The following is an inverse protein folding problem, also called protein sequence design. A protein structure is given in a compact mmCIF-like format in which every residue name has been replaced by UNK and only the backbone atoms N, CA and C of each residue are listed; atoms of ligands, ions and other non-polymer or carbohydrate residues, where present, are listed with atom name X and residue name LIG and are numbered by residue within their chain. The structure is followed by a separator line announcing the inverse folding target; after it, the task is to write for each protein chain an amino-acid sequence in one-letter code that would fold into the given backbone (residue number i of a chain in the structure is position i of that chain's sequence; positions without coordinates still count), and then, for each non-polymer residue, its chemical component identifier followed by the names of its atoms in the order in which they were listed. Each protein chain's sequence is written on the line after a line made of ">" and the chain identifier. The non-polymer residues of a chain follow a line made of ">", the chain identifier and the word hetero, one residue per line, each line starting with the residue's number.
data_IF_148122175659
#
_entry.id   IF_148122175659
#
_cell.length_a   1.000
_cell.length_b   1.000
_cell.length_c   1.000
_cell.angle_alpha   90.00
_cell.angle_beta   90.00
_cell.angle_gamma   90.00
#
_symmetry.space_group_name_H-M   'P 1'
#
loop_
_entity.id
_entity.type
_entity.pdbx_description
1 polymer ?
#
# COMPACT_ATOMS: atom_id res chain seq x y z
N UNK A 1 60.77 -21.04 16.93
CA UNK A 1 60.71 -19.87 15.77
C UNK A 1 59.78 -20.57 15.01
N UNK A 2 58.14 -20.17 14.98
CA UNK A 2 57.01 -20.56 14.46
C UNK A 2 57.06 -20.05 13.03
N UNK A 3 57.01 -21.22 11.89
CA UNK A 3 56.70 -20.85 10.52
C UNK A 3 55.10 -20.43 10.40
N UNK A 4 55.32 -19.43 9.20
CA UNK A 4 54.49 -18.45 8.77
C UNK A 4 54.11 -19.43 6.92
N UNK A 5 52.92 -19.77 7.06
CA UNK A 5 52.28 -20.41 5.88
C UNK A 5 50.91 -20.16 5.60
N UNK A 6 50.60 -19.05 5.03
CA UNK A 6 49.62 -18.09 3.88
C UNK A 6 48.22 -18.86 4.14
N UNK A 7 47.32 -18.41 4.84
CA UNK A 7 45.73 -18.45 4.39
C UNK A 7 45.46 -18.19 3.13
N UNK A 8 45.15 -18.49 2.43
CA UNK A 8 44.30 -18.64 1.59
C UNK A 8 42.59 -18.66 1.72
N UNK A 9 41.85 -17.14 1.13
CA UNK A 9 40.78 -17.04 1.49
C UNK A 9 39.76 -17.99 0.50
N UNK A 10 38.79 -18.89 1.38
CA UNK A 10 38.28 -19.69 0.99
C UNK A 10 37.17 -19.29 0.01
N UNK A 11 37.11 -19.10 -1.11
CA UNK A 11 35.95 -18.93 -1.92
C UNK A 11 34.47 -19.26 -1.64
N UNK A 12 34.03 -18.86 -1.16
CA UNK A 12 32.77 -19.20 -0.48
C UNK A 12 31.54 -18.07 -1.66
N UNK A 13 31.71 -19.33 -2.66
CA UNK A 13 30.31 -19.03 -3.92
C UNK A 13 29.12 -18.57 -3.21
N UNK A 14 28.62 -17.29 -2.83
CA UNK A 14 27.14 -17.23 -3.07
C UNK A 14 26.66 -16.74 -4.02
N UNK A 15 26.00 -18.36 -4.40
CA UNK A 15 24.87 -18.86 -5.63
C UNK A 15 23.85 -18.00 -4.79
N UNK A 16 23.36 -16.58 -4.51
CA UNK A 16 22.11 -16.36 -4.40
C UNK A 16 21.13 -16.61 -5.89
N UNK A 17 20.67 -17.70 -5.51
CA UNK A 17 19.52 -18.00 -6.67
C UNK A 17 17.96 -16.96 -6.28
N UNK A 18 17.84 -16.51 -7.26
CA UNK A 18 16.80 -15.27 -7.80
C UNK A 18 15.56 -15.91 -7.51
N UNK A 19 15.37 -15.78 -6.30
CA UNK A 19 14.00 -15.06 -5.51
C UNK A 19 12.73 -15.74 -6.16
N UNK A 20 12.31 -16.84 -5.47
CA UNK A 20 10.86 -17.38 -5.73
C UNK A 20 10.83 -16.45 -4.48
N UNK A 21 8.82 -15.95 -4.79
CA UNK A 21 8.24 -15.19 -3.85
C UNK A 21 8.15 -16.18 -2.92
N UNK A 22 8.82 -15.85 -1.48
CA UNK A 22 8.29 -16.56 -0.12
C UNK A 22 7.30 -15.61 0.25
N UNK A 23 6.01 -16.93 0.55
CA UNK A 23 4.97 -16.73 0.94
C UNK A 23 5.28 -16.21 2.62
N UNK A 24 4.61 -14.55 2.88
CA UNK A 24 4.68 -14.05 3.99
C UNK A 24 4.04 -15.17 5.23
N UNK A 25 3.68 -15.49 4.89
CA UNK A 25 2.77 -16.67 6.14
C UNK A 25 2.11 -17.69 5.37
N UNK A 26 1.97 -18.69 6.15
CA UNK A 26 1.28 -20.07 6.01
C UNK A 26 0.29 -19.97 6.77
N UNK A 27 -0.38 -19.34 8.17
CA UNK A 27 -1.69 -19.32 8.41
C UNK A 27 -2.70 -18.61 7.94
N UNK A 28 -3.78 -19.64 7.90
CA UNK A 28 -4.72 -18.92 7.58
C UNK A 28 -5.58 -18.28 8.84
N UNK A 29 -5.77 -17.00 8.58
CA UNK A 29 -6.63 -16.24 9.28
C UNK A 29 -8.07 -16.56 9.35
N UNK A 30 -8.47 -16.46 8.12
CA UNK A 30 -10.10 -17.25 7.46
C UNK A 30 -10.20 -18.18 7.85
N UNK A 31 -11.07 -19.09 8.14
CA UNK A 31 -11.02 -20.21 9.05
C UNK A 31 -12.39 -20.49 8.17
N UNK A 32 -12.82 -19.99 7.00
CA UNK A 32 -13.35 -20.03 6.44
C UNK A 32 -12.73 -21.11 4.76
N UNK A 33 -14.10 -21.96 4.84
CA UNK A 33 -13.38 -22.49 3.12
C UNK A 33 -14.27 -21.89 2.20
N UNK A 34 -14.61 -20.69 2.03
CA UNK A 34 -15.14 -19.45 1.12
C UNK A 34 -13.83 -19.29 0.25
N UNK A 35 -14.24 -19.28 -1.64
CA UNK A 35 -13.50 -19.36 -2.63
C UNK A 35 -13.11 -17.99 -2.04
N UNK A 36 -11.91 -17.78 -2.64
CA UNK A 36 -11.16 -16.37 -2.99
C UNK A 36 -12.15 -15.25 -4.20
N UNK A 37 -12.77 -15.54 -4.33
CA UNK A 37 -13.79 -14.72 -5.51
C UNK A 37 -14.79 -14.40 -4.36
N UNK A 38 -15.63 -14.79 -3.46
CA UNK A 38 -16.11 -14.06 -2.37
C UNK A 38 -15.38 -13.66 -1.08
N UNK A 39 -14.20 -13.21 -1.55
CA UNK A 39 -13.60 -12.58 -0.46
C UNK A 39 -13.18 -11.32 -0.67
N UNK A 40 -13.65 -10.75 -2.62
CA UNK A 40 -13.54 -10.15 -3.38
C UNK A 40 -14.49 -8.81 -3.22
N UNK A 41 -14.41 -7.33 -3.47
CA UNK A 41 -15.17 -6.51 -2.65
C UNK A 41 -16.64 -6.43 -3.85
N UNK A 42 -17.29 -6.10 -3.75
CA UNK A 42 -18.35 -6.08 -4.79
C UNK A 42 -18.16 -5.37 -6.11
N UNK A 43 -17.53 -4.28 -6.17
CA UNK A 43 -17.44 -3.82 -7.41
C UNK A 43 -15.38 -2.86 -7.39
N UNK A 44 -14.77 -2.36 -8.31
CA UNK A 44 -13.84 -1.23 -8.79
C UNK A 44 -14.39 -0.36 -9.51
N UNK A 45 -13.33 0.73 -9.56
CA UNK A 45 -13.42 2.10 -10.83
C UNK A 45 -12.45 1.27 -11.72
N UNK A 46 -12.57 0.71 -12.36
CA UNK A 46 -11.59 0.66 -13.95
C UNK A 46 -11.37 2.25 -13.87
N UNK A 47 -10.04 2.42 -13.87
CA UNK A 47 -9.35 3.43 -14.76
C UNK A 47 -8.29 2.98 -15.83
N UNK A 48 -9.38 3.18 -17.26
CA UNK A 48 -7.94 3.18 -18.25
C UNK A 48 -6.76 3.31 -18.07
N UNK A 49 -5.85 2.24 -19.00
CA UNK A 49 -4.33 2.89 -18.80
C UNK A 49 -4.53 3.92 -19.72
N UNK A 50 -3.64 4.92 -19.78
CA UNK A 50 -2.96 6.00 -20.51
C UNK A 50 -3.90 6.69 -21.55
N UNK A 51 -3.94 7.91 -20.98
CA UNK A 51 -3.90 9.59 -21.89
C UNK A 51 -4.07 9.36 -23.23
N UNK A 52 -5.58 9.45 -23.88
CA UNK A 52 -6.11 10.54 -24.35
C UNK A 52 -7.36 10.80 -24.50
N UNK A 53 -8.11 11.80 -24.23
CA UNK A 53 -9.35 12.46 -24.42
C UNK A 53 -10.29 12.30 -23.21
N UNK A 54 -10.41 13.65 -22.61
CA UNK A 54 -11.27 14.03 -21.93
C UNK A 54 -12.97 13.75 -22.01
N UNK A 55 -12.92 12.47 -22.10
CA UNK A 55 -14.35 12.04 -21.95
C UNK A 55 -14.76 10.21 -21.69
N UNK A 56 -14.08 9.67 -21.17
CA UNK A 56 -14.27 8.35 -21.00
C UNK A 56 -14.50 7.90 -19.59
N UNK A 57 -15.66 7.50 -19.71
CA UNK A 57 -16.26 6.86 -18.75
C UNK A 57 -15.86 6.12 -17.37
N UNK A 58 -15.63 6.51 -16.44
CA UNK A 58 -15.47 5.42 -15.18
C UNK A 58 -16.03 4.56 -15.29
N UNK A 59 -15.55 3.01 -15.83
CA UNK A 59 -16.39 1.90 -15.83
C UNK A 59 -16.58 1.05 -14.61
N UNK A 60 -17.56 1.06 -13.87
CA UNK A 60 -17.93 0.22 -12.41
C UNK A 60 -17.89 -1.23 -12.97
N UNK A 61 -16.99 -2.28 -12.55
CA UNK A 61 -16.84 -3.72 -12.87
C UNK A 61 -17.05 -4.49 -11.67
N UNK A 62 -17.28 -5.70 -11.36
CA UNK A 62 -16.95 -6.79 -10.20
C UNK A 62 -15.44 -7.37 -10.45
N UNK A 63 -14.75 -7.17 -9.61
CA UNK A 63 -13.56 -7.39 -9.44
C UNK A 63 -13.05 -8.96 -10.03
N UNK A 64 -11.88 -9.46 -10.42
CA UNK A 64 -11.81 -10.89 -10.57
C UNK A 64 -10.22 -11.18 -9.87
N UNK A 65 -9.70 -11.98 -9.72
CA UNK A 65 -8.60 -11.84 -8.64
C UNK A 65 -7.21 -12.32 -9.30
N UNK A 66 -7.42 -12.86 -10.95
CA UNK A 66 -6.62 -11.93 -12.08
C UNK A 66 -6.41 -11.42 -12.85
N UNK A 67 -7.63 -10.03 -12.64
CA UNK A 67 -7.73 -8.62 -12.92
C UNK A 67 -6.54 -7.63 -12.57
N UNK A 68 -5.43 -7.46 -13.18
CA UNK A 68 -4.17 -6.48 -12.72
C UNK A 68 -4.47 -5.27 -12.38
N UNK A 69 -5.65 -4.45 -13.27
CA UNK A 69 -6.59 -3.21 -12.95
C UNK A 69 -7.27 -3.29 -11.48
N UNK A 70 -7.92 -4.20 -11.32
CA UNK A 70 -8.13 -4.14 -9.99
C UNK A 70 -7.17 -4.65 -8.74
N UNK A 71 -6.12 -5.38 -9.15
CA UNK A 71 -5.10 -5.46 -8.09
C UNK A 71 -4.18 -3.92 -7.72
N UNK A 72 -3.65 -3.49 -9.23
CA UNK A 72 -3.55 -2.41 -8.92
C UNK A 72 -4.16 -0.69 -8.43
N UNK A 73 -5.53 -1.10 -8.23
CA UNK A 73 -5.77 0.16 -7.81
C UNK A 73 -5.93 -0.14 -6.04
N UNK A 74 -6.13 -1.52 -5.65
CA UNK A 74 -6.35 -1.98 -4.50
C UNK A 74 -5.24 -1.90 -3.64
N UNK A 75 -4.23 -2.64 -4.49
CA UNK A 75 -2.78 -2.81 -3.37
C UNK A 75 -1.42 -2.00 -3.78
N UNK A 76 -1.84 -1.13 -5.03
CA UNK A 76 -0.84 -0.10 -5.75
C UNK A 76 -0.70 0.95 -5.15
N UNK A 77 0.20 1.71 -4.50
CA UNK A 77 0.72 3.03 -4.21
C UNK A 77 0.02 4.52 -4.29
N UNK A 78 -0.62 4.09 -5.64
CA UNK A 78 -1.59 5.32 -6.23
C UNK A 78 -0.17 6.49 -6.55
N UNK A 79 -1.46 7.79 -6.18
CA UNK A 79 -0.45 8.31 -6.51
C UNK A 79 1.03 9.20 -5.51
N UNK A 80 1.08 7.98 -4.77
CA UNK A 80 2.36 8.59 -3.58
C UNK A 80 3.25 7.97 -4.15
N UNK A 81 3.27 6.80 -5.09
CA UNK A 81 4.47 5.99 -5.93
C UNK A 81 5.41 7.28 -6.46
N UNK A 82 4.96 8.24 -7.10
CA UNK A 82 5.80 8.97 -7.55
C UNK A 82 6.38 10.20 -6.47
N UNK A 83 5.57 10.27 -5.53
CA UNK A 83 6.48 11.24 -4.48
C UNK A 83 7.09 10.29 -3.48
N UNK A 84 7.95 9.24 -3.14
CA UNK A 84 8.14 8.10 -2.51
C UNK A 84 9.40 8.86 -2.24
N UNK A 85 10.34 9.59 -2.90
CA UNK A 85 11.21 10.53 -2.52
C UNK A 85 11.47 11.31 -1.25
N UNK A 86 10.35 12.02 -1.23
CA UNK A 86 10.07 13.20 -0.94
C UNK A 86 9.10 12.92 0.20
N UNK A 87 8.32 11.79 0.36
CA UNK A 87 7.91 11.05 1.83
C UNK A 87 8.47 12.01 3.15
N UNK A 88 9.50 12.14 2.88
CA UNK A 88 10.26 12.40 4.16
C UNK A 88 9.44 14.15 4.70
N UNK A 89 9.07 14.90 4.24
CA UNK A 89 8.54 16.02 3.97
C UNK A 89 7.30 16.03 5.19
N UNK A 90 6.35 15.44 4.19
CA UNK A 90 4.99 14.66 4.72
C UNK A 90 5.26 13.60 6.22
N UNK A 91 5.91 13.04 6.64
CA UNK A 91 6.21 12.45 7.89
C UNK A 91 7.73 12.00 8.24
N UNK A 92 7.79 11.51 9.17
CA UNK A 92 9.43 10.82 9.82
C UNK A 92 9.01 8.87 9.76
N UNK A 93 10.75 8.46 8.96
CA UNK A 93 10.52 7.25 8.66
C UNK A 93 10.59 6.61 10.16
N UNK A 94 9.51 6.31 10.22
CA UNK A 94 9.06 5.18 11.49
C UNK A 94 7.74 4.52 11.66
N UNK A 95 7.93 3.20 12.20
CA UNK A 95 6.21 2.42 11.92
C UNK A 95 5.17 3.79 13.16
N UNK A 96 3.90 3.31 12.44
CA UNK A 96 2.89 3.85 13.11
C UNK A 96 2.50 4.45 14.35
N UNK A 97 2.49 5.06 15.04
CA UNK A 97 1.92 4.66 16.52
C UNK A 97 0.83 3.60 16.60
N UNK A 98 0.47 3.24 17.37
CA UNK A 98 -0.73 1.98 17.88
C UNK A 98 -1.86 2.59 17.74
N UNK A 99 -2.95 1.90 17.58
CA UNK A 99 -4.48 2.49 17.23
C UNK A 99 -5.20 3.34 18.39
N UNK A 100 -4.74 2.75 19.53
CA UNK A 100 -5.36 3.38 21.34
C UNK A 100 -4.50 4.40 21.60
N UNK A 101 -3.50 4.55 20.99
CA UNK A 101 -2.24 6.12 20.76
C UNK A 101 -2.57 6.85 19.91
N UNK A 102 -3.35 6.42 18.90
CA UNK A 102 -4.08 7.37 17.64
C UNK A 102 -5.40 8.26 19.11
N UNK A 103 -5.86 7.93 19.33
CA UNK A 103 -6.99 7.77 20.76
C UNK A 103 -6.21 9.41 21.36
N UNK A 104 -5.29 9.01 22.20
CA UNK A 104 -4.53 9.46 23.27
C UNK A 104 -4.55 11.06 22.48
N UNK A 105 -3.49 10.49 21.16
CA UNK A 105 -3.10 12.27 20.37
C UNK A 105 -4.62 12.60 19.63
N UNK A 106 -6.03 12.30 20.12
CA UNK A 106 -7.04 12.86 19.91
C UNK A 106 -7.24 12.68 18.11
N UNK A 107 -6.90 11.97 17.87
CA UNK A 107 -7.35 11.82 16.27
C UNK A 107 -8.66 10.53 16.47
N UNK A 108 -9.17 10.77 15.87
CA UNK A 108 -10.72 9.50 15.42
C UNK A 108 -9.99 8.88 14.21
N UNK A 109 -10.30 7.27 14.28
CA UNK A 109 -9.45 6.54 13.17
C UNK A 109 -10.85 6.64 12.10
N UNK A 110 -10.30 6.93 10.63
CA UNK A 110 -11.13 6.96 9.42
C UNK A 110 -11.31 5.61 8.77
N UNK A 111 -12.35 5.08 7.99
CA UNK A 111 -11.99 3.90 7.38
C UNK A 111 -11.79 4.46 5.88
N UNK A 112 -10.78 4.21 4.99
CA UNK A 112 -10.63 4.22 4.15
C UNK A 112 -10.33 3.27 2.92
N UNK A 113 -10.62 2.82 1.88
CA UNK A 113 -10.41 2.07 1.28
C UNK A 113 -9.31 2.41 -0.06
N UNK A 114 -8.85 3.57 0.09
CA UNK A 114 -7.65 4.02 -1.30
C UNK A 114 -6.24 3.29 -0.23
N UNK A 115 -5.38 3.11 -1.08
CA UNK A 115 -3.79 2.51 -0.57
C UNK A 115 -3.11 3.98 -0.38
N UNK A 116 -3.31 4.88 -1.08
CA UNK A 116 -2.67 6.43 -0.75
C UNK A 116 -3.19 7.19 0.14
N UNK A 117 -4.36 6.47 0.95
CA UNK A 117 -4.68 7.44 2.14
C UNK A 117 -4.31 6.39 3.55
N UNK A 118 -3.80 5.47 3.24
CA UNK A 118 -3.76 4.43 4.58
C UNK A 118 -1.96 4.89 5.08
N UNK A 119 -2.21 5.48 6.53
CA UNK A 119 -1.67 6.08 7.22
C UNK A 119 -1.44 7.73 7.48
N UNK A 120 -2.41 8.27 6.74
CA UNK A 120 -2.59 9.19 6.32
C UNK A 120 -3.25 10.37 7.96
N UNK A 121 -2.41 11.16 8.38
CA UNK A 121 -2.97 11.58 9.48
C UNK A 121 -3.09 13.19 9.59
N UNK A 122 -4.00 13.96 9.89
CA UNK A 122 -4.27 15.02 10.72
C UNK A 122 -4.14 15.68 12.30
N UNK A 123 -4.90 16.47 12.27
CA UNK A 123 -4.74 16.76 13.81
C UNK A 123 -6.02 16.13 14.82
N UNK A 124 -6.83 15.65 13.70
CA UNK A 124 -8.10 14.98 14.31
C UNK A 124 -8.44 13.66 13.50
N UNK A 125 -7.59 13.41 12.57
CA UNK A 125 -8.09 12.31 12.37
C UNK A 125 -6.61 11.09 11.51
N UNK A 126 -6.99 9.78 11.75
CA UNK A 126 -6.13 9.04 11.21
C UNK A 126 -6.70 7.91 9.91
N UNK A 127 -6.49 8.18 9.14
CA UNK A 127 -6.54 7.03 7.95
C UNK A 127 -6.63 5.96 7.80
N UNK A 128 -7.39 4.92 7.97
CA UNK A 128 -6.61 3.95 7.93
C UNK A 128 -7.46 2.67 6.97
N UNK A 129 -6.89 1.94 6.44
CA UNK A 129 -7.45 1.56 5.15
C UNK A 129 -7.67 -0.10 5.69
N UNK A 130 -8.86 -0.58 5.40
CA UNK A 130 -9.25 -2.42 6.38
C UNK A 130 -8.60 -2.92 5.08
N UNK A 131 -7.73 -4.27 6.49
CA UNK A 131 -7.21 -5.22 5.46
C UNK A 131 -8.03 -6.10 4.69
N UNK A 132 -7.90 -6.18 3.03
CA UNK A 132 -9.11 -6.92 2.60
C UNK A 132 -8.88 -8.41 3.02
N UNK A 133 -9.92 -8.83 3.20
CA UNK A 133 -9.73 -10.60 3.42
C UNK A 133 -9.13 -11.41 2.61
N UNK A 134 -9.16 -11.37 1.32
CA UNK A 134 -8.30 -12.01 -0.20
C UNK A 134 -6.70 -11.92 0.58
N UNK A 135 -6.34 -10.55 1.52
CA UNK A 135 -5.17 -10.50 1.35
C UNK A 135 -4.54 -11.11 2.76
N UNK A 136 -5.47 -11.83 3.16
CA UNK A 136 -4.87 -12.73 3.95
C UNK A 136 -4.65 -13.88 4.17
N UNK A 137 -5.32 -14.48 2.69
CA UNK A 137 -5.31 -15.75 2.65
C UNK A 137 -4.02 -16.26 1.89
N UNK A 138 -2.96 -17.42 2.25
CA UNK A 138 -1.62 -17.67 1.20
C UNK A 138 -1.80 -17.61 0.16
N UNK A 139 -2.72 -18.39 -0.47
CA UNK A 139 -3.03 -18.64 -1.69
C UNK A 139 -3.16 -17.85 -2.96
N UNK A 140 -3.22 -16.66 -2.25
CA UNK A 140 -3.76 -15.28 -3.23
C UNK A 140 -2.43 -14.68 -3.39
N UNK A 141 -1.53 -14.73 -2.38
CA UNK A 141 0.25 -14.58 -2.57
C UNK A 141 0.74 -15.54 -3.65
N UNK A 142 0.69 -16.59 -3.99
CA UNK A 142 0.93 -17.23 -4.61
C UNK A 142 0.27 -17.60 -5.91
N UNK A 143 -0.65 -17.21 -6.10
CA UNK A 143 -1.29 -17.14 -7.32
C UNK A 143 -1.46 -15.60 -7.78
N UNK A 144 -1.34 -14.44 -7.34
CA UNK A 144 -1.43 -13.42 -7.39
C UNK A 144 -0.60 -12.34 -7.58
N UNK A 145 0.09 -12.79 -6.77
CA UNK A 145 1.77 -11.75 -6.24
C UNK A 145 2.73 -12.29 -6.66
N UNK A 146 2.56 -13.57 -7.32
CA UNK A 146 4.44 -13.97 -7.89
C UNK A 146 4.19 -14.39 -9.17
N UNK A 147 5.67 -14.67 -9.42
CA UNK A 147 5.59 -14.35 -11.40
C UNK A 147 4.73 -16.01 -11.72
N UNK A 148 4.22 -15.61 -13.13
CA UNK A 148 3.81 -17.09 -13.47
C UNK A 148 4.48 -17.76 -14.34
N UNK A 149 4.68 -19.23 -14.12
CA UNK A 149 5.52 -19.94 -14.77
C UNK A 149 5.48 -19.25 -16.55
N UNK A 150 6.75 -19.85 -16.91
CA UNK A 150 7.24 -18.46 -18.15
C UNK A 150 7.24 -17.18 -18.21
N UNK A 151 7.76 -16.68 -16.52
CA UNK A 151 7.86 -14.95 -16.99
C UNK A 151 9.49 -14.59 -16.98
N UNK A 152 10.28 -14.11 -17.53
CA UNK A 152 11.51 -13.98 -18.00
C UNK A 152 11.53 -13.01 -16.77
N UNK A 153 11.06 -12.80 -15.63
CA UNK A 153 11.46 -11.93 -14.32
C UNK A 153 12.48 -12.82 -13.84
N UNK A 154 12.78 -14.05 -14.11
CA UNK A 154 13.65 -14.96 -13.58
C UNK A 154 15.11 -14.42 -14.21
N UNK A 155 15.22 -14.17 -15.07
CA UNK A 155 16.50 -14.15 -15.91
C UNK A 155 17.17 -12.62 -16.53
N UNK A 156 16.20 -11.97 -15.77
CA UNK A 156 16.30 -9.86 -15.41
C UNK A 156 15.86 -9.44 -14.35
N UNK A 157 16.55 -8.89 -13.23
CA UNK A 157 15.87 -8.47 -11.73
C UNK A 157 15.35 -7.23 -12.32
N UNK A 158 15.18 -6.17 -13.72
CA UNK A 158 15.40 -5.03 -14.11
C UNK A 158 13.98 -5.30 -15.12
N UNK A 159 13.43 -6.54 -15.18
CA UNK A 159 11.97 -6.77 -15.60
C UNK A 159 11.13 -7.48 -15.09
N UNK A 160 10.66 -6.97 -14.18
CA UNK A 160 9.94 -6.78 -12.91
C UNK A 160 8.71 -7.00 -13.32
N UNK A 161 8.04 -8.45 -13.71
CA UNK A 161 6.30 -8.45 -14.22
C UNK A 161 4.95 -7.88 -13.08
N UNK A 162 4.10 -6.80 -13.76
CA UNK A 162 3.07 -5.84 -12.74
C UNK A 162 2.70 -6.71 -11.81
N UNK A 163 2.60 -7.97 -11.53
CA UNK A 163 1.61 -9.03 -9.92
C UNK A 163 3.28 -8.62 -9.47
N UNK A 164 4.50 -9.00 -9.43
CA UNK A 164 5.67 -8.80 -8.59
C UNK A 164 5.86 -7.51 -7.92
N UNK A 165 5.52 -6.33 -8.72
CA UNK A 165 5.36 -5.06 -8.21
C UNK A 165 4.78 -5.06 -7.06
N UNK A 166 4.01 -5.36 -6.87
CA UNK A 166 2.49 -5.50 -5.93
C UNK A 166 2.78 -5.80 -4.51
N UNK A 167 3.70 -6.71 -4.60
CA UNK A 167 4.26 -7.64 -3.57
C UNK A 167 4.67 -7.00 -2.45
N UNK A 168 5.61 -6.41 -2.84
CA UNK A 168 6.32 -5.01 -1.49
C UNK A 168 5.77 -4.41 -1.04
N UNK A 169 4.60 -3.78 -1.77
CA UNK A 169 3.50 -2.68 -1.51
C UNK A 169 2.18 -3.96 -0.47
N UNK A 170 2.08 -4.51 -0.59
CA UNK A 170 1.02 -5.53 -0.04
C UNK A 170 1.59 -6.07 1.35
N UNK A 171 2.89 -6.20 0.85
CA UNK A 171 3.71 -6.77 2.47
C UNK A 171 4.11 -5.51 3.40
N UNK A 172 4.31 -4.61 2.56
CA UNK A 172 4.41 -3.43 3.93
C UNK A 172 3.09 -2.90 4.20
N UNK A 173 2.18 -2.95 3.29
CA UNK A 173 0.71 -2.81 3.96
C UNK A 173 0.28 -3.88 5.32
N UNK A 174 0.24 -5.11 5.47
CA UNK A 174 0.51 -5.98 6.17
C UNK A 174 0.88 -5.71 7.58
N UNK A 175 2.34 -5.23 7.11
CA UNK A 175 3.48 -4.52 8.14
C UNK A 175 3.04 -3.40 8.80
N UNK A 176 2.43 -2.56 8.33
CA UNK A 176 2.22 -1.19 8.81
C UNK A 176 0.87 -2.26 9.86
N UNK A 177 0.12 -2.84 9.80
CA UNK A 177 -0.98 -3.29 10.90
C UNK A 177 -0.07 -3.94 12.23
N UNK A 178 0.80 -4.92 11.82
CA UNK A 178 1.48 -5.38 12.90
C UNK A 178 1.90 -4.04 13.70
N UNK A 179 2.15 -2.87 13.36
CA UNK A 179 2.43 -2.12 14.31
C UNK A 179 1.49 -1.05 14.90
N UNK A 180 0.21 -1.14 13.99
CA UNK A 180 -1.08 -0.59 14.72
C UNK A 180 -1.79 -1.00 16.07
N UNK A 181 -1.60 -2.45 15.99
CA UNK A 181 -2.37 -3.43 16.42
C UNK A 181 -1.23 -4.68 17.54
N UNK A 182 -0.51 -3.46 18.64
CA UNK A 182 0.12 -4.41 19.62
C UNK A 182 0.04 -4.80 20.48
N UNK A 183 -1.16 -3.90 20.83
CA UNK A 183 -1.97 -5.06 22.37
C UNK A 183 -3.39 -5.42 21.73
N UNK A 184 -3.91 -6.66 22.70
CA UNK A 184 -5.45 -6.84 22.68
C UNK A 184 -6.44 -5.94 22.36
N UNK A 185 -5.88 -4.60 23.31
CA UNK A 185 -6.55 -3.20 23.37
C UNK A 185 -6.81 -2.96 21.95
N UNK A 186 -6.03 -2.60 21.05
CA UNK A 186 -5.48 -2.64 19.64
C UNK A 186 -6.10 -3.53 18.95
N UNK A 187 -6.43 -4.39 19.04
CA UNK A 187 -7.10 -5.38 18.82
C UNK A 187 -8.33 -5.51 18.26
N UNK A 188 -9.00 -5.37 19.28
CA UNK A 188 -10.14 -5.06 19.89
C UNK A 188 -10.78 -3.41 19.18
N UNK A 189 -9.98 -2.30 19.23
CA UNK A 189 -10.33 -0.95 18.20
C UNK A 189 -10.41 -1.30 16.94
N UNK A 190 -9.25 -2.37 16.38
CA UNK A 190 -9.37 -2.64 15.13
C UNK A 190 -10.80 -3.37 14.29
N UNK A 191 -10.99 -3.92 14.91
CA UNK A 191 -12.28 -4.87 15.15
C UNK A 191 -13.37 -4.02 14.73
N UNK A 192 -13.34 -2.96 16.17
CA UNK A 192 -14.92 -2.09 16.56
C UNK A 192 -14.85 -0.73 15.26
N UNK A 193 -13.12 -0.40 14.61
CA UNK A 193 -13.99 0.40 13.57
C UNK A 193 -13.32 -0.62 12.11
N UNK A 194 -13.81 -1.62 12.18
CA UNK A 194 -13.86 -2.41 11.16
C UNK A 194 -12.61 -2.37 10.32
N UNK A 195 -11.18 -2.25 10.68
CA UNK A 195 -10.15 -2.45 9.94
C UNK A 195 -9.71 -3.86 10.04
N UNK A 196 -10.38 -5.03 10.51
CA UNK A 196 -10.23 -6.16 10.85
C UNK A 196 -11.58 -6.97 10.53
N UNK A 197 -11.38 -8.14 9.72
CA UNK A 197 -12.29 -9.25 10.14
C UNK A 197 -12.63 -9.56 11.26
N UNK A 198 -14.08 -9.49 11.65
CA UNK A 198 -14.40 -9.45 13.38
C UNK A 198 -14.32 -10.80 13.54
N UNK A 199 -14.57 -12.06 12.34
CA UNK A 199 -14.38 -13.58 12.81
C UNK A 199 -12.90 -14.03 13.15
N UNK A 200 -11.76 -13.09 12.61
CA UNK A 200 -10.37 -13.15 13.83
C UNK A 200 -10.43 -13.37 15.00
N UNK A 201 -9.28 -14.04 15.46
CA UNK A 201 -9.55 -14.49 16.70
C UNK A 201 -8.07 -13.73 17.33
N UNK A 202 -7.64 -12.55 18.40
CA UNK A 202 -6.08 -12.30 18.67
C UNK A 202 -5.54 -13.49 19.05
N UNK A 203 -5.87 -14.91 19.29
CA UNK A 203 -4.38 -15.91 19.12
C UNK A 203 -3.99 -16.00 17.95
N UNK A 204 -5.21 -15.81 16.86
CA UNK A 204 -4.58 -15.78 15.46
C UNK A 204 -3.94 -14.68 15.18
N UNK A 205 -4.32 -13.70 15.53
CA UNK A 205 -3.27 -12.49 15.43
C UNK A 205 -1.61 -12.44 15.29
N UNK A 206 -1.65 -12.82 16.40
CA UNK A 206 -0.71 -13.05 17.68
C UNK A 206 0.44 -14.14 16.68
N UNK A 207 -0.18 -15.38 15.94
CA UNK A 207 0.32 -16.04 15.32
C UNK A 207 0.87 -15.42 13.56
N UNK A 208 -0.33 -15.13 13.03
CA UNK A 208 0.16 -13.98 11.48
C UNK A 208 1.23 -12.88 11.65
N UNK A 209 1.20 -12.03 13.17
CA UNK A 209 2.36 -11.15 13.32
C UNK A 209 3.68 -12.27 13.51
N UNK A 210 3.89 -13.27 14.69
CA UNK A 210 5.03 -13.70 14.16
C UNK A 210 5.73 -14.35 13.10
N UNK A 211 4.81 -14.93 11.94
CA UNK A 211 5.02 -15.17 10.70
C UNK A 211 5.89 -14.85 9.63
N UNK A 212 5.05 -13.32 10.17
CA UNK A 212 5.52 -11.84 9.15
C UNK A 212 6.74 -11.37 9.79
N UNK A 213 7.47 -11.42 10.55
CA UNK A 213 8.55 -11.32 11.46
C UNK A 213 9.61 -11.87 11.03
N UNK A 214 10.34 -12.85 10.33
CA UNK A 214 10.92 -13.25 9.83
C UNK A 214 12.29 -12.41 9.36
N UNK A 215 13.02 -12.00 10.29
CA UNK A 215 14.31 -11.16 10.51
C UNK A 215 14.93 -10.40 9.33
N UNK A 216 14.36 -9.76 8.35
CA UNK A 216 15.35 -8.99 7.46
C UNK A 216 14.13 -8.28 6.82
N UNK A 217 13.27 -6.84 7.47
CA UNK A 217 12.41 -6.23 6.22
C UNK A 217 12.65 -5.25 5.61
N UNK A 218 13.99 -4.66 5.91
CA UNK A 218 15.11 -3.89 4.78
C UNK A 218 15.16 -4.90 3.14
N UNK A 219 14.62 -3.71 3.02
CA UNK A 219 14.27 -4.01 0.85
C UNK A 219 13.24 -4.96 0.64
N UNK A 220 12.66 -5.51 1.61
CA UNK A 220 11.21 -6.42 1.41
C UNK A 220 10.36 -5.45 1.68
N UNK A 221 9.64 -4.74 2.25
CA UNK A 221 8.83 -3.66 2.45
C UNK A 221 8.97 -2.96 0.96
N UNK A 222 7.58 -2.18 0.56
CA UNK A 222 7.91 -0.87 -0.40
C UNK A 222 8.14 0.51 0.34
N UNK A 223 9.14 0.93 -0.17
CA UNK A 223 9.67 2.42 0.91
C UNK A 223 8.56 3.34 1.21
N UNK A 224 7.13 3.32 0.96
CA UNK A 224 5.93 4.18 1.23
C UNK A 224 5.60 3.56 2.60
N UNK A 225 5.45 2.21 3.17
CA UNK A 225 5.40 1.90 4.10
C UNK A 225 6.82 1.90 5.53
N UNK A 226 7.54 2.58 5.22
CA UNK A 226 8.37 3.03 6.02
C UNK A 226 8.25 3.95 6.77
N UNK A 227 7.25 4.81 6.43
CA UNK A 227 6.73 6.20 6.66
C UNK A 227 5.33 5.76 7.27
N UNK A 228 5.20 5.36 8.32
CA UNK A 228 3.82 5.44 9.65
C UNK A 228 3.43 6.27 9.48
N UNK A 229 3.67 6.96 9.63
CA UNK A 229 2.55 8.90 10.12
C UNK A 229 2.92 9.61 8.61
N UNK A 230 1.68 9.88 7.88
CA UNK A 230 2.17 11.23 6.45
C UNK A 230 1.28 12.38 7.23
N UNK A 231 2.00 13.37 7.27
CA UNK A 231 0.41 14.71 7.53
C UNK A 231 -0.10 14.99 6.43
N UNK A 232 -1.31 15.17 6.23
CA UNK A 232 -2.55 15.42 5.30
C UNK A 232 -2.06 16.82 4.65
N UNK A 233 -1.79 18.06 5.15
CA UNK A 233 -1.77 18.81 5.02
C UNK A 233 -0.22 18.89 3.98
N UNK A 234 0.81 18.21 4.62
CA UNK A 234 2.31 18.42 3.89
C UNK A 234 2.30 17.35 2.71
N UNK A 235 1.49 16.45 2.60
CA UNK A 235 1.11 15.20 1.43
C UNK A 235 0.39 16.12 0.17
N UNK A 236 -0.49 17.19 0.49
CA UNK A 236 -1.25 17.95 -0.67
C UNK A 236 -0.33 19.06 -1.54
N UNK A 237 0.54 19.51 -0.08
CA UNK A 237 1.49 20.69 -0.58
C UNK A 237 2.59 20.11 -1.55
N UNK A 238 2.77 18.78 -1.25
CA UNK A 238 3.91 18.20 -1.97
C UNK A 238 2.97 17.91 -3.86
N UNK A 239 1.67 17.48 -3.73
CA UNK A 239 0.55 17.13 -4.65
C UNK A 239 0.78 18.42 -5.67
N UNK A 240 0.17 19.09 -4.82
CA UNK A 240 0.08 20.69 -5.72
C UNK A 240 1.31 21.36 -6.19
N UNK A 241 2.53 21.01 -5.38
CA UNK A 241 3.78 21.71 -6.26
C UNK A 241 4.03 20.79 -7.65
N UNK A 242 3.85 19.58 -7.54
CA UNK A 242 4.04 18.64 -8.20
C UNK A 242 2.73 18.82 -9.47
N UNK A 243 1.75 18.70 -9.42
CA UNK A 243 0.91 19.25 -10.51
C UNK A 243 1.26 20.66 -11.26
N UNK A 244 2.00 21.99 -10.13
CA UNK A 244 2.30 22.83 -10.73
C UNK A 244 3.26 22.68 -11.43
N UNK A 245 4.28 21.96 -11.39
CA UNK A 245 5.69 21.61 -11.82
C UNK A 245 5.07 21.05 -13.56
N UNK A 246 4.22 20.20 -12.99
CA UNK A 246 3.55 19.42 -14.42
C UNK A 246 2.87 20.39 -15.65
N UNK A 247 2.43 21.26 -15.21
CA UNK A 247 1.70 22.46 -15.72
C UNK A 247 2.40 23.17 -16.52
N UNK A 248 3.77 23.95 -15.93
CA UNK A 248 4.71 24.46 -16.28
C UNK A 248 5.65 23.69 -17.60
N UNK A 249 5.72 22.77 -17.03
CA UNK A 249 6.53 21.81 -18.29
C UNK A 249 5.89 21.55 -19.63
N UNK A 250 4.27 21.32 -19.46
CA UNK A 250 3.59 21.59 -20.54
C UNK A 250 3.88 23.24 -21.69
N UNK A 251 3.76 23.94 -20.52
CA UNK A 251 3.85 25.43 -21.11
C UNK A 251 4.94 25.54 -21.83
N UNK A 252 5.62 25.08 -21.18
CA UNK A 252 7.24 25.46 -21.87
C UNK A 252 7.66 24.12 -23.20
N UNK A 253 7.21 23.23 -23.38
CA UNK A 253 7.06 22.31 -24.79
C UNK A 253 6.51 22.72 -25.70
N UNK A 254 5.83 23.99 -25.55
CA UNK A 254 4.80 24.24 -26.62
C UNK A 254 4.99 25.48 -26.82
N UNK A 255 5.08 25.70 -28.14
CA UNK A 255 5.65 27.48 -29.32
C UNK A 255 3.99 27.07 -29.28
N UNK A 256 3.74 28.76 -28.64
CA UNK A 256 2.29 28.92 -28.72
C UNK A 256 1.93 29.89 -29.41
N UNK A 257 0.76 29.65 -29.85
CA UNK A 257 0.07 30.35 -31.04
C UNK A 257 -1.31 30.85 -29.87
N UNK A 258 -1.07 31.91 -29.21
CA UNK A 258 -1.83 32.93 -28.50
C UNK A 258 -3.32 32.59 -29.02
N UNK A 259 -4.40 32.61 -27.91
CA UNK A 259 -5.78 32.96 -27.78
C UNK A 259 -5.99 32.68 -26.13
N UNK A 260 -6.66 34.14 -25.63
CA UNK A 260 -6.92 34.18 -24.22
C UNK A 260 -8.51 33.58 -24.14
N UNK A 261 -8.36 33.34 -23.02
CA UNK A 261 -9.74 32.98 -21.83
C UNK A 261 -9.78 32.99 -20.82
N UNK A 262 -10.33 33.26 -19.80
CA UNK A 262 -10.38 33.07 -18.16
C UNK A 262 -10.96 32.36 -17.94
N UNK A 263 -10.71 31.13 -17.30
CA UNK A 263 -11.23 30.25 -16.61
C UNK A 263 -11.42 30.02 -15.19
N UNK A 264 -11.85 30.45 -14.46
CA UNK A 264 -12.43 30.22 -12.84
C UNK A 264 -11.91 28.92 -12.79
N UNK A 265 -11.20 28.36 -11.68
CA UNK A 265 -10.97 26.98 -10.68
C UNK A 265 -12.45 26.53 -9.97
N UNK A 266 -13.22 25.65 -9.96
CA UNK A 266 -13.61 25.36 -8.38
C UNK A 266 -13.08 24.61 -7.67
N UNK A 267 -13.31 25.09 -6.46
CA UNK A 267 -12.94 24.98 -5.17
C UNK A 267 -13.53 23.53 -4.27
N UNK A 268 -12.25 22.63 -3.80
CA UNK A 268 -12.58 21.37 -3.09
C UNK A 268 -13.84 21.70 -2.57
N UNK A 269 -15.53 21.60 -2.37
CA UNK A 269 -16.49 21.52 -1.01
C UNK A 269 -16.91 19.54 -1.60
N UNK A 270 -16.09 19.62 0.00
CA UNK A 270 -17.38 18.25 0.31
C UNK A 270 -18.33 18.64 0.87
N UNK A 271 -19.74 17.51 0.76
CA UNK A 271 -20.93 18.52 1.53
C UNK A 271 -20.10 18.46 3.23
N UNK A 272 -21.37 19.36 3.36
CA UNK A 272 -21.49 19.34 5.13
C UNK A 272 -22.58 18.63 5.49
N UNK A 273 -22.02 17.73 6.56
CA UNK A 273 -23.01 16.67 7.29
C UNK A 273 -23.62 17.57 7.91
N UNK A 274 -25.14 18.18 7.79
CA UNK A 274 -25.90 18.39 8.62
C UNK A 274 -26.39 17.38 9.48
N UNK A 275 -25.88 17.47 10.86
CA UNK A 275 -26.79 16.55 11.96
C UNK A 275 -28.39 17.82 11.93
N UNK A 276 -29.33 16.64 12.16
CA UNK A 276 -30.41 17.43 12.42
C UNK A 276 -31.36 16.74 13.19
N UNK A 277 -31.56 16.86 14.28
CA UNK A 277 -31.82 15.96 15.64
C UNK A 277 -33.48 15.93 15.54
N UNK A 278 -34.51 15.42 15.26
CA UNK A 278 -35.73 15.19 16.34
C UNK A 278 -35.92 13.83 16.59
#
# INVERSE_FOLDING_TARGET
>A
MGTWSTFTPRSYGNTCKPNQSIIPFQSRMLKTEESLDSLLRASYVAKHAAFRDALQKDNISPPKPDDEEFLNTELGQGRLHELVDRLWIAGKPRPPNALHFQRVLGRDITVVEAMDLHLVCSHTQFYAKPIPPFSLEPTFWTRHLSCRDGCDCSDNPSNSCSRRTLWKPALGFLYSYRALIRHESDFRLAQDNYLLPGQIKWTDWKRFVAELNTKHTDGQIHKRFMYGELHRSRLNKLLSIRSNFKKTRMSRGGIDVESSSVTTLPGWRLPRCTSRLS
#
